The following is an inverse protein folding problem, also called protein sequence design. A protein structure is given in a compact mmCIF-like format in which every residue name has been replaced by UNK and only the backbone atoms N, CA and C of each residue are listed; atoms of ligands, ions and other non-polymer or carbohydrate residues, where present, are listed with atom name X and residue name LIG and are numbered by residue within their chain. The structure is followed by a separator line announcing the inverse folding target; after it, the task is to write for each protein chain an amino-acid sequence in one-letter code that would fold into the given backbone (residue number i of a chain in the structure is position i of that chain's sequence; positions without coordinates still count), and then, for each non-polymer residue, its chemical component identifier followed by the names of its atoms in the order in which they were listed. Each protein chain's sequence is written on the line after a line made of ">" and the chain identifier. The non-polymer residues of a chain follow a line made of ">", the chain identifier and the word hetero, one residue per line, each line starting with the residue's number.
data_IF_517815716272
#
_entry.id   IF_517815716272
#
_cell.length_a   1.000
_cell.length_b   1.000
_cell.length_c   1.000
_cell.angle_alpha   90.00
_cell.angle_beta   90.00
_cell.angle_gamma   90.00
#
_symmetry.space_group_name_H-M   'P 1'
#
loop_
_entity.id
_entity.type
_entity.pdbx_description
1 polymer ?
#
# COMPACT_ATOMS: atom_id res chain seq x y z
N UNK A 1 -14.48 13.99 -31.23
CA UNK A 1 -13.41 13.72 -30.93
C UNK A 1 -12.85 14.93 -30.80
N UNK A 2 -12.85 15.57 -29.33
CA UNK A 2 -12.23 16.56 -28.57
C UNK A 2 -10.21 16.32 -28.94
N UNK A 3 -9.92 17.44 -29.27
CA UNK A 3 -8.33 16.94 -29.07
C UNK A 3 -7.46 16.69 -27.92
N UNK A 4 -7.34 15.55 -27.68
CA UNK A 4 -6.90 14.82 -26.30
C UNK A 4 -5.58 15.61 -26.28
N UNK A 5 -4.87 16.64 -25.49
CA UNK A 5 -3.49 17.04 -24.97
C UNK A 5 -2.65 15.72 -24.88
N UNK A 6 -1.27 16.11 -24.96
CA UNK A 6 -0.14 15.03 -24.77
C UNK A 6 0.15 14.72 -23.27
N UNK A 7 -0.59 14.85 -22.60
CA UNK A 7 -0.93 14.50 -20.61
C UNK A 7 -2.06 13.81 -20.83
N UNK A 8 -3.24 14.02 -21.44
CA UNK A 8 -4.37 13.05 -21.44
C UNK A 8 -4.24 11.79 -22.56
N UNK A 9 -3.12 11.93 -23.49
CA UNK A 9 -3.00 10.68 -24.20
C UNK A 9 -1.91 9.53 -22.95
N UNK A 10 -1.23 10.23 -22.24
CA UNK A 10 -0.34 9.76 -21.24
C UNK A 10 -1.41 8.81 -20.47
N UNK A 11 -2.06 9.33 -19.71
CA UNK A 11 -3.19 9.37 -18.34
C UNK A 11 -3.93 7.86 -19.60
N UNK A 12 -4.40 7.97 -20.79
CA UNK A 12 -5.16 7.00 -21.31
C UNK A 12 -4.51 5.90 -21.64
N UNK A 13 -3.19 6.01 -21.87
CA UNK A 13 -2.41 4.35 -21.82
C UNK A 13 -2.24 4.04 -20.53
N UNK A 14 -1.96 4.45 -19.27
CA UNK A 14 -2.26 4.19 -18.09
C UNK A 14 -2.99 3.23 -18.09
N UNK A 15 -4.39 3.82 -18.22
CA UNK A 15 -5.14 3.34 -17.68
C UNK A 15 -5.65 2.14 -18.72
N UNK A 16 -5.09 1.98 -19.76
CA UNK A 16 -5.20 0.69 -20.72
C UNK A 16 -4.09 -0.34 -20.00
N UNK A 17 -3.06 -0.44 -19.47
CA UNK A 17 -1.89 -0.79 -18.54
C UNK A 17 -2.19 -2.09 -17.43
N UNK A 18 -3.03 -0.51 -16.89
CA UNK A 18 -3.56 -0.79 -15.30
C UNK A 18 -4.66 -1.44 -15.75
N UNK A 19 -5.88 -1.53 -16.18
CA UNK A 19 -6.83 -2.27 -16.81
C UNK A 19 -6.64 -3.64 -17.27
N UNK A 20 -5.64 -3.75 -18.19
CA UNK A 20 -5.10 -4.92 -18.22
C UNK A 20 -4.64 -6.00 -17.15
N UNK A 21 -3.93 -5.35 -15.92
CA UNK A 21 -2.94 -5.74 -14.82
C UNK A 21 -4.20 -5.85 -13.94
N UNK A 22 -5.36 -5.25 -13.76
CA UNK A 22 -6.24 -5.29 -12.91
C UNK A 22 -7.66 -6.95 -13.13
N UNK A 23 -7.49 -6.84 -14.48
CA UNK A 23 -8.47 -8.33 -15.27
C UNK A 23 -7.07 -9.27 -14.87
N UNK A 24 -6.01 -9.12 -14.91
CA UNK A 24 -5.39 -10.43 -15.12
C UNK A 24 -5.16 -10.83 -13.83
N UNK A 25 -5.03 -9.86 -12.65
CA UNK A 25 -4.87 -10.69 -11.55
C UNK A 25 -6.38 -11.04 -10.99
N UNK A 26 -7.43 -10.65 -11.20
CA UNK A 26 -8.92 -10.62 -10.90
C UNK A 26 -9.19 -11.75 -11.50
N UNK A 27 -8.82 -12.57 -12.88
CA UNK A 27 -9.21 -13.16 -13.48
C UNK A 27 -8.16 -14.95 -12.53
N UNK A 28 -7.05 -14.26 -12.04
CA UNK A 28 -6.01 -15.32 -11.24
C UNK A 28 -6.75 -15.62 -10.06
N UNK A 29 -7.52 -14.93 -9.32
CA UNK A 29 -8.00 -14.49 -8.11
C UNK A 29 -9.21 -15.75 -8.49
N UNK A 30 -9.86 -15.59 -8.95
CA UNK A 30 -11.23 -16.24 -9.58
C UNK A 30 -10.86 -17.39 -9.88
N UNK A 31 -9.80 -17.86 -11.10
CA UNK A 31 -9.66 -19.61 -11.59
C UNK A 31 -9.41 -20.05 -9.95
N UNK A 32 -8.42 -19.68 -9.49
CA UNK A 32 -7.87 -20.03 -8.53
C UNK A 32 -8.81 -20.33 -7.60
N UNK A 33 -10.20 -19.80 -6.93
CA UNK A 33 -11.20 -19.64 -6.09
C UNK A 33 -11.33 -21.06 -6.99
N UNK A 34 -12.02 -21.38 -7.60
CA UNK A 34 -12.72 -22.50 -8.76
C UNK A 34 -12.05 -23.45 -8.74
N UNK A 35 -10.70 -23.71 -8.44
CA UNK A 35 -10.39 -25.13 -8.67
C UNK A 35 -9.74 -25.80 -7.45
N UNK A 36 -9.68 -27.12 -7.97
CA UNK A 36 -8.99 -27.97 -7.21
C UNK A 36 -7.60 -27.37 -6.72
N UNK A 37 -6.65 -27.68 -5.61
CA UNK A 37 -5.80 -27.41 -4.81
C UNK A 37 -4.96 -27.84 -6.09
N UNK A 38 -4.45 -28.74 -6.53
CA UNK A 38 -3.86 -29.27 -7.30
C UNK A 38 -3.52 -28.50 -8.72
N UNK A 39 -4.70 -28.12 -8.96
CA UNK A 39 -4.97 -27.04 -10.32
C UNK A 39 -4.53 -25.79 -10.30
N UNK A 40 -5.14 -25.51 -8.72
CA UNK A 40 -4.51 -23.91 -8.66
C UNK A 40 -3.29 -23.78 -8.14
N UNK A 41 -2.29 -24.72 -7.43
CA UNK A 41 -0.90 -25.02 -7.32
C UNK A 41 -0.45 -24.13 -8.95
N UNK A 42 -0.80 -25.04 -10.02
CA UNK A 42 0.02 -25.08 -11.53
C UNK A 42 -0.51 -23.62 -11.56
N UNK A 43 -1.76 -23.55 -12.00
CA UNK A 43 -2.12 -21.98 -12.20
C UNK A 43 -1.23 -21.04 -11.81
N UNK A 44 -0.70 -20.74 -10.06
CA UNK A 44 -0.12 -19.77 -9.54
C UNK A 44 1.25 -20.33 -9.88
N UNK A 45 1.72 -21.17 -9.63
CA UNK A 45 3.43 -21.52 -9.48
C UNK A 45 3.64 -21.68 -10.90
N UNK A 46 2.99 -22.21 -12.10
CA UNK A 46 3.58 -23.16 -13.14
C UNK A 46 3.12 -21.55 -14.53
N UNK A 47 3.70 -22.02 -15.28
CA UNK A 47 3.56 -21.68 -16.84
C UNK A 47 3.96 -20.00 -16.59
N UNK A 48 4.82 -19.65 -16.30
CA UNK A 48 4.88 -18.35 -16.35
C UNK A 48 5.31 -17.50 -17.82
N UNK A 49 5.96 -17.93 -18.43
CA UNK A 49 6.12 -17.80 -20.29
C UNK A 49 4.92 -17.44 -20.77
N UNK A 50 3.89 -18.72 -20.47
CA UNK A 50 2.49 -18.11 -20.90
C UNK A 50 1.19 -17.16 -20.53
N UNK A 51 1.82 -16.83 -18.95
CA UNK A 51 0.98 -15.84 -18.36
C UNK A 51 1.44 -14.40 -18.80
N UNK A 52 2.99 -14.10 -19.17
CA UNK A 52 3.31 -13.01 -19.82
C UNK A 52 2.80 -12.46 -20.77
N UNK A 53 2.84 -13.92 -21.76
CA UNK A 53 2.41 -13.80 -22.86
C UNK A 53 0.68 -13.26 -23.35
N UNK A 54 -0.21 -14.37 -21.90
CA UNK A 54 -1.62 -13.82 -21.63
C UNK A 54 -1.61 -12.14 -21.44
N UNK A 55 -0.43 -11.70 -20.54
CA UNK A 55 -0.32 -10.43 -20.23
C UNK A 55 -0.43 -9.72 -21.55
N UNK A 56 0.47 -9.56 -22.50
CA UNK A 56 0.84 -8.62 -23.01
C UNK A 56 -0.53 -8.85 -24.04
N UNK A 57 -0.85 -9.96 -24.91
CA UNK A 57 -2.39 -9.80 -25.57
C UNK A 57 -3.30 -9.32 -24.98
N UNK A 58 -3.65 -9.32 -23.66
CA UNK A 58 -4.92 -8.45 -22.53
C UNK A 58 -4.16 -6.55 -23.08
N UNK A 59 -2.96 -6.32 -22.54
CA UNK A 59 -2.15 -5.19 -22.87
C UNK A 59 -2.91 -4.87 -24.17
N UNK A 60 -2.39 -5.61 -25.10
CA UNK A 60 -2.53 -5.10 -26.76
C UNK A 60 -4.00 -5.22 -27.36
N UNK A 61 -5.21 -5.98 -26.31
CA UNK A 61 -6.33 -5.58 -26.21
C UNK A 61 -7.24 -4.48 -26.29
N UNK A 62 -6.04 -3.83 -24.76
CA UNK A 62 -7.16 -2.88 -23.98
C UNK A 62 -7.22 -1.66 -25.10
N UNK A 63 -5.84 -1.77 -25.83
CA UNK A 63 -5.65 -0.23 -27.19
C UNK A 63 -6.96 -0.63 -28.19
N UNK A 64 -7.77 -1.15 -28.05
CA UNK A 64 -8.91 -1.13 -28.79
C UNK A 64 -10.20 -0.84 -28.09
N UNK A 65 -10.23 -0.55 -27.05
CA UNK A 65 -11.18 -0.35 -26.12
C UNK A 65 -11.57 1.20 -26.22
N UNK A 66 -12.68 1.78 -26.21
CA UNK A 66 -13.25 3.09 -26.23
C UNK A 66 -13.13 4.08 -24.92
N UNK A 67 -12.14 5.51 -25.26
CA UNK A 67 -12.25 5.80 -24.27
C UNK A 67 -12.78 5.98 -23.04
N UNK A 68 -14.18 6.18 -23.23
CA UNK A 68 -15.24 5.99 -22.19
C UNK A 68 -15.42 5.23 -21.29
N UNK A 69 -15.20 4.15 -21.74
CA UNK A 69 -15.35 2.70 -20.95
C UNK A 69 -13.84 3.11 -19.87
N UNK A 70 -12.90 3.38 -20.24
CA UNK A 70 -11.37 3.62 -19.49
C UNK A 70 -11.70 4.92 -18.56
N UNK A 71 -12.59 5.90 -18.86
CA UNK A 71 -13.21 6.90 -17.89
C UNK A 71 -13.90 6.37 -16.77
N UNK A 72 -14.98 5.53 -16.96
CA UNK A 72 -15.17 4.85 -15.79
C UNK A 72 -14.53 3.71 -14.88
N UNK A 73 -13.69 3.29 -15.80
CA UNK A 73 -12.88 2.40 -15.04
C UNK A 73 -11.84 3.30 -14.29
N UNK A 74 -11.02 4.70 -14.69
CA UNK A 74 -10.58 5.40 -14.00
C UNK A 74 -11.62 5.94 -12.27
N UNK A 75 -12.71 5.96 -12.81
CA UNK A 75 -13.46 6.66 -11.66
C UNK A 75 -13.63 5.05 -10.37
N UNK A 76 -13.73 4.20 -10.97
CA UNK A 76 -13.59 2.89 -10.28
C UNK A 76 -12.49 2.42 -9.29
N UNK A 77 -11.10 2.73 -10.34
CA UNK A 77 -9.88 2.77 -9.47
C UNK A 77 -9.87 4.03 -8.70
N UNK A 78 -10.44 5.37 -8.81
CA UNK A 78 -10.49 6.11 -7.55
C UNK A 78 -10.56 5.98 -6.18
N UNK A 79 -12.08 5.00 -5.83
CA UNK A 79 -12.84 4.27 -5.41
C UNK A 79 -12.19 3.61 -4.60
N UNK A 80 -11.76 2.90 -5.14
CA UNK A 80 -10.85 1.93 -5.13
C UNK A 80 -9.17 1.80 -4.09
N UNK A 81 -9.09 2.74 -4.92
CA UNK A 81 -7.94 3.34 -4.20
C UNK A 81 -7.82 3.80 -2.76
N UNK A 82 -8.91 4.07 -2.40
CA UNK A 82 -9.15 4.42 -0.81
C UNK A 82 -9.20 3.29 0.28
N UNK A 83 -9.19 2.08 -0.67
CA UNK A 83 -9.40 0.78 0.26
C UNK A 83 -7.82 0.28 0.30
N UNK A 84 -7.13 0.35 -1.02
CA UNK A 84 -5.76 0.46 -0.75
C UNK A 84 -4.94 1.14 0.37
N UNK A 85 -5.34 2.81 0.17
CA UNK A 85 -5.01 3.66 1.44
C UNK A 85 -4.92 2.87 2.57
N UNK A 86 -6.08 2.48 2.80
CA UNK A 86 -6.09 2.01 4.55
C UNK A 86 -5.45 0.71 4.70
N UNK A 87 -5.30 -0.55 3.58
CA UNK A 87 -4.77 -1.71 3.42
C UNK A 87 -3.43 -1.16 3.66
N UNK A 88 -2.39 -0.09 2.95
CA UNK A 88 -1.51 0.83 3.21
C UNK A 88 -0.95 0.87 4.56
N UNK A 89 -2.06 1.80 4.82
CA UNK A 89 -1.93 2.00 6.12
C UNK A 89 -1.79 1.11 7.55
N UNK A 90 -2.05 0.18 7.06
CA UNK A 90 -2.32 -1.31 7.77
C UNK A 90 -1.01 -1.80 8.14
N UNK A 91 -0.41 -1.91 6.53
CA UNK A 91 0.85 -2.49 7.15
C UNK A 91 2.03 -1.69 7.40
N UNK A 92 2.17 -0.16 7.22
CA UNK A 92 3.04 0.17 7.52
C UNK A 92 2.71 0.42 9.19
N UNK A 93 1.87 0.35 9.82
CA UNK A 93 1.84 -0.44 11.52
C UNK A 93 2.21 -1.31 11.79
N UNK A 94 2.08 -2.19 10.71
CA UNK A 94 2.60 -3.94 11.14
C UNK A 94 4.02 -3.59 11.39
N UNK A 95 4.44 -3.22 9.93
CA UNK A 95 6.13 -2.70 9.78
C UNK A 95 7.00 -2.00 10.90
N UNK A 96 5.67 -1.30 11.39
CA UNK A 96 6.77 -0.24 12.64
C UNK A 96 6.56 -1.05 13.78
N UNK A 97 6.24 -1.53 13.94
CA UNK A 97 5.64 -2.50 15.07
C UNK A 97 6.84 -3.66 14.81
N UNK A 98 6.71 -4.29 14.03
CA UNK A 98 7.71 -5.43 13.59
C UNK A 98 9.62 -4.69 13.83
N UNK A 99 9.43 -3.59 13.26
CA UNK A 99 11.26 -2.51 13.47
C UNK A 99 10.84 -2.82 14.87
N UNK A 100 10.12 -2.00 15.93
CA UNK A 100 10.09 -1.32 16.76
C UNK A 100 10.25 -2.43 17.99
N UNK A 101 9.67 -3.77 18.06
CA UNK A 101 10.03 -4.55 18.79
C UNK A 101 11.63 -5.68 17.94
N UNK A 102 12.24 -5.89 17.03
CA UNK A 102 13.03 -5.87 16.89
C UNK A 102 14.12 -5.12 17.38
N UNK A 103 13.98 -3.63 17.56
CA UNK A 103 14.98 -3.11 17.59
C UNK A 103 15.11 -3.69 19.36
N UNK A 104 13.67 -3.27 19.88
CA UNK A 104 13.95 -3.37 21.61
C UNK A 104 14.37 -5.29 22.09
N UNK A 105 14.23 -6.27 21.57
CA UNK A 105 14.48 -7.68 21.30
C UNK A 105 15.87 -7.74 21.40
N UNK A 106 16.65 -6.11 21.80
CA UNK A 106 18.30 -6.66 21.21
C UNK A 106 18.87 -6.59 22.88
N UNK A 107 17.95 -6.14 23.75
CA UNK A 107 18.23 -5.84 24.91
C UNK A 107 19.37 -4.80 24.89
N UNK A 108 19.72 -4.04 24.12
CA UNK A 108 21.22 -3.26 24.15
C UNK A 108 20.45 -1.69 24.48
N UNK A 109 21.04 -1.19 25.60
CA UNK A 109 21.02 0.51 25.49
C UNK A 109 21.17 0.98 24.17
N UNK A 110 21.98 1.09 23.26
CA UNK A 110 22.17 1.45 22.10
C UNK A 110 21.26 1.32 20.99
N UNK A 111 20.14 0.33 21.03
CA UNK A 111 19.25 0.24 20.34
C UNK A 111 18.07 1.09 20.76
N UNK A 112 17.61 1.23 22.08
CA UNK A 112 16.96 1.90 22.58
C UNK A 112 17.18 3.13 22.47
N UNK A 113 18.03 3.59 22.47
CA UNK A 113 18.69 4.72 22.21
C UNK A 113 18.24 4.70 20.58
N UNK A 114 18.22 4.31 20.03
CA UNK A 114 18.49 4.50 18.52
C UNK A 114 17.07 4.84 18.14
N UNK A 115 16.56 3.97 18.69
CA UNK A 115 14.41 3.83 18.48
C UNK A 115 14.47 4.83 18.91
N UNK A 116 14.57 5.66 20.29
CA UNK A 116 13.93 6.84 20.49
C UNK A 116 14.15 8.22 19.79
N UNK A 117 15.96 8.17 19.22
CA UNK A 117 16.59 9.13 18.55
C UNK A 117 15.81 9.37 17.27
N UNK A 118 15.70 8.03 16.49
CA UNK A 118 14.82 8.05 15.20
C UNK A 118 13.21 8.56 15.47
N UNK A 119 12.65 8.42 16.09
CA UNK A 119 11.24 8.46 16.57
C UNK A 119 11.51 10.06 16.80
N UNK A 120 12.52 10.78 17.75
CA UNK A 120 11.87 12.21 17.79
C UNK A 120 13.07 12.85 16.83
N UNK A 121 13.57 12.10 16.27
CA UNK A 121 13.73 12.63 14.41
C UNK A 121 12.83 13.07 13.70
N UNK A 122 12.31 12.00 13.56
CA UNK A 122 10.52 12.01 13.04
C UNK A 122 9.35 12.79 13.31
N UNK A 123 9.60 13.00 14.38
CA UNK A 123 8.04 13.65 14.81
C UNK A 123 8.76 15.07 14.84
N UNK A 124 9.82 15.56 14.99
CA UNK A 124 10.44 16.55 14.59
C UNK A 124 9.93 17.22 13.17
N UNK A 125 10.53 16.21 12.66
CA UNK A 125 10.51 16.77 10.63
C UNK A 125 9.01 16.13 10.52
N UNK A 126 8.11 16.12 11.28
CA UNK A 126 6.45 15.73 10.63
C UNK A 126 5.98 17.22 11.29
N UNK A 127 6.48 17.81 12.50
CA UNK A 127 6.23 18.97 12.58
C UNK A 127 6.64 20.30 11.84
N UNK A 128 7.57 19.86 11.74
CA UNK A 128 8.43 21.10 10.58
C UNK A 128 7.45 20.59 9.09
N UNK A 129 7.35 19.90 8.64
CA UNK A 129 6.69 19.73 7.88
C UNK A 129 4.93 20.10 7.26
N UNK A 130 4.44 19.83 8.79
CA UNK A 130 3.19 20.49 9.19
C UNK A 130 3.07 22.16 9.17
N UNK A 131 3.67 22.56 9.80
CA UNK A 131 4.39 23.87 9.95
C UNK A 131 4.38 24.70 8.63
N UNK A 132 4.90 24.15 7.56
CA UNK A 132 5.47 24.44 6.62
C UNK A 132 3.87 24.80 5.57
N UNK A 133 3.29 23.34 5.57
CA UNK A 133 2.09 23.17 4.78
C UNK A 133 0.79 24.22 5.33
N UNK A 134 0.92 24.51 6.82
CA UNK A 134 0.54 25.73 7.06
C UNK A 134 0.50 26.90 6.14
N UNK A 135 1.40 26.95 5.58
CA UNK A 135 1.87 28.38 4.85
C UNK A 135 1.96 27.83 3.12
N UNK A 136 1.93 27.20 3.20
CA UNK A 136 1.98 26.48 1.76
C UNK A 136 0.36 26.39 1.40
N UNK A 137 -0.88 25.90 2.32
CA UNK A 137 -1.74 25.24 1.90
C UNK A 137 -2.76 26.42 2.84
N UNK A 138 -2.88 27.11 3.78
CA UNK A 138 -3.48 27.91 4.54
C UNK A 138 -2.91 28.66 5.06
N UNK A 139 -2.33 30.00 4.28
CA UNK A 139 -2.12 31.18 4.47
C UNK A 139 -3.75 32.02 4.32
N UNK A 140 -4.21 31.93 3.62
CA UNK A 140 -5.70 32.67 2.91
C UNK A 140 -6.86 32.43 4.58
N UNK A 141 -7.49 33.57 4.21
CA UNK A 141 -9.11 33.76 5.31
C UNK A 141 -9.66 32.77 5.23
N UNK A 142 -9.54 32.13 4.19
CA UNK A 142 -11.27 31.61 3.67
C UNK A 142 -10.75 30.06 3.45
N UNK A 143 -9.51 29.58 3.88
CA UNK A 143 -8.76 28.39 3.44
C UNK A 143 -9.07 27.06 4.74
N UNK A 144 -11.11 27.55 5.21
CA UNK A 144 -11.45 26.68 6.31
C UNK A 144 -10.89 25.46 6.47
N UNK A 145 -11.33 24.82 5.48
CA UNK A 145 -11.16 23.03 5.06
C UNK A 145 -9.83 22.52 5.33
N UNK A 146 -9.18 23.18 4.43
CA UNK A 146 -7.67 23.01 4.63
C UNK A 146 -7.05 22.95 5.79
N UNK A 147 -7.05 24.33 6.79
CA UNK A 147 -7.39 24.39 8.37
C UNK A 147 -7.63 23.13 8.94
N UNK A 148 -8.54 23.13 8.80
CA UNK A 148 -9.24 21.75 9.64
C UNK A 148 -8.40 20.68 9.43
N UNK A 149 -8.10 20.16 8.67
CA UNK A 149 -7.15 19.26 7.87
C UNK A 149 -6.21 19.10 8.23
N UNK A 150 -5.37 19.79 8.66
CA UNK A 150 -3.64 20.11 8.78
C UNK A 150 -3.87 20.25 10.13
N UNK A 151 -5.17 21.06 11.05
CA UNK A 151 -5.42 20.99 12.47
C UNK A 151 -5.34 19.28 13.01
N UNK A 152 -6.16 18.37 12.22
CA UNK A 152 -6.74 17.35 12.39
C UNK A 152 -5.17 16.28 12.57
N UNK A 153 -3.98 16.65 11.05
CA UNK A 153 -2.52 16.47 11.55
C UNK A 153 -1.95 16.49 12.70
N UNK A 154 -2.37 17.52 13.51
CA UNK A 154 -1.72 17.70 14.77
C UNK A 154 -2.18 17.00 16.00
N UNK A 155 -3.64 17.29 16.28
CA UNK A 155 -4.05 16.84 17.22
C UNK A 155 -4.12 15.49 17.30
N UNK A 156 -4.75 14.71 16.28
CA UNK A 156 -4.64 13.59 16.34
C UNK A 156 -3.50 12.41 16.88
N UNK A 157 -2.33 12.78 16.16
CA UNK A 157 -1.15 12.28 16.02
C UNK A 157 -0.41 12.84 17.74
N UNK A 158 -0.81 14.02 18.46
CA UNK A 158 -0.45 14.53 19.84
C UNK A 158 -1.23 13.35 20.82
N UNK A 159 -2.34 12.76 20.53
CA UNK A 159 -2.90 12.03 22.05
C UNK A 159 -2.44 10.12 21.51
N UNK A 160 -2.28 10.58 20.12
CA UNK A 160 -1.59 8.64 20.04
C UNK A 160 0.13 8.58 20.58
N UNK A 161 0.96 10.07 20.21
CA UNK A 161 1.86 9.95 20.84
C UNK A 161 2.08 9.99 22.53
N UNK A 162 0.77 10.52 23.15
CA UNK A 162 0.65 10.72 24.54
C UNK A 162 0.06 9.27 25.03
N UNK A 163 -0.60 8.41 24.25
CA UNK A 163 -0.73 7.34 24.70
C UNK A 163 0.39 5.84 24.38
N UNK A 164 1.53 6.24 23.76
CA UNK A 164 2.15 5.83 23.52
C UNK A 164 3.61 5.68 24.46
N UNK A 165 3.22 7.06 24.74
CA UNK A 165 4.30 7.12 26.19
C UNK A 165 3.76 6.71 27.15
N UNK A 166 2.60 6.25 27.65
CA UNK A 166 1.72 6.05 29.09
C UNK A 166 2.37 4.13 29.22
N UNK A 167 2.21 4.22 30.73
CA UNK A 167 2.57 2.67 31.05
C UNK A 167 1.47 1.61 30.88
N UNK A 168 0.53 2.56 30.11
CA UNK A 168 -0.45 1.55 29.75
C UNK A 168 -0.40 0.41 27.98
N UNK A 169 0.89 1.19 27.80
CA UNK A 169 1.23 0.21 25.86
C UNK A 169 2.33 -0.46 26.72
N UNK A 170 2.70 -1.30 27.22
CA UNK A 170 3.97 -2.52 26.96
C UNK A 170 5.19 -1.86 26.36
N UNK A 171 5.83 -1.85 26.86
CA UNK A 171 7.62 -1.22 25.27
C UNK A 171 7.27 -0.31 25.31
N UNK A 172 6.09 0.46 25.40
CA UNK A 172 5.95 2.28 24.94
C UNK A 172 5.85 1.96 22.94
N UNK A 173 4.72 2.56 22.43
CA UNK A 173 4.95 2.82 21.01
C UNK A 173 5.32 4.10 20.03
N UNK A 174 6.64 4.44 20.78
CA UNK A 174 6.51 5.97 20.21
C UNK A 174 7.25 5.72 18.29
N UNK A 175 8.06 4.84 18.06
CA UNK A 175 8.52 4.78 16.88
C UNK A 175 6.99 4.33 16.04
N UNK A 176 6.09 3.56 16.15
CA UNK A 176 5.27 3.24 15.43
C UNK A 176 4.20 5.09 15.14
N UNK A 177 4.15 5.15 16.22
CA UNK A 177 3.36 6.50 16.13
C UNK A 177 3.67 7.33 15.06
N UNK A 178 5.22 7.75 15.89
CA UNK A 178 6.07 8.34 14.22
C UNK A 178 6.01 8.33 13.21
N UNK A 179 5.91 6.18 12.87
CA UNK A 179 5.83 6.09 11.32
C UNK A 179 4.52 6.19 10.57
N UNK A 180 3.55 5.83 11.31
CA UNK A 180 1.50 6.74 11.20
C UNK A 180 1.52 7.77 10.52
N UNK A 181 2.12 8.78 11.79
CA UNK A 181 2.36 10.60 12.26
C UNK A 181 2.77 10.62 10.26
N UNK A 182 3.92 10.05 10.39
CA UNK A 182 4.57 10.77 9.29
C UNK A 182 3.84 10.41 7.65
N UNK A 183 3.55 9.15 7.52
CA UNK A 183 2.26 8.26 6.50
C UNK A 183 1.15 9.31 6.54
N UNK A 184 0.14 9.71 7.87
CA UNK A 184 -0.72 10.52 7.41
C UNK A 184 -0.26 12.10 7.16
N UNK A 185 0.80 12.73 7.55
CA UNK A 185 1.02 13.72 6.73
C UNK A 185 1.41 13.91 5.60
N UNK A 186 1.70 12.63 5.01
CA UNK A 186 2.09 12.66 3.74
C UNK A 186 1.12 11.85 2.71
N UNK A 187 -0.30 11.58 3.22
CA UNK A 187 -1.17 11.29 2.49
C UNK A 187 -2.34 12.74 2.42
N UNK A 188 -2.02 13.54 3.72
CA UNK A 188 -2.88 14.92 3.50
C UNK A 188 -1.65 16.15 2.62
N UNK A 189 -0.26 16.02 2.51
CA UNK A 189 0.46 16.87 1.92
C UNK A 189 0.11 16.21 0.11
N UNK A 190 0.24 15.30 -0.07
CA UNK A 190 -0.38 15.08 -1.42
C UNK A 190 -1.77 15.38 -1.92
N UNK A 191 -2.67 14.95 -0.47
CA UNK A 191 -4.03 15.86 -1.05
C UNK A 191 -4.55 16.99 -1.20
N UNK A 192 -3.48 17.84 -0.52
CA UNK A 192 -3.69 19.41 -0.29
C UNK A 192 -2.96 20.00 -1.57
N UNK A 193 -1.82 19.30 -2.31
CA UNK A 193 -1.49 19.39 -3.37
C UNK A 193 -2.12 19.08 -4.54
N UNK A 194 -3.62 18.45 -4.44
CA UNK A 194 -4.51 18.53 -5.66
C UNK A 194 -5.55 19.39 -5.57
N UNK A 195 -5.47 20.22 -4.13
CA UNK A 195 -6.42 21.23 -4.44
C UNK A 195 -6.50 22.43 -5.47
N UNK A 196 -6.93 22.55 -6.04
CA UNK A 196 -7.53 23.26 -7.06
C UNK A 196 -7.54 24.94 -6.72
N UNK A 197 -7.82 25.28 -5.08
CA UNK A 197 -7.70 26.50 -4.95
C UNK A 197 -7.04 26.97 -4.60
N UNK A 198 -6.89 28.39 -5.97
CA UNK A 198 -5.16 28.59 -5.66
C UNK A 198 -5.31 30.15 -4.40
N UNK A 199 -6.46 30.46 -3.71
CA UNK A 199 -6.02 31.05 -2.54
C UNK A 199 -5.32 30.53 -1.35
N UNK A 200 -5.27 29.07 -1.76
CA UNK A 200 -5.41 28.45 -0.41
C UNK A 200 -3.63 27.80 -0.79
N UNK A 201 -3.92 27.06 -2.05
CA UNK A 201 -2.76 26.42 -2.49
C UNK A 201 -2.06 26.92 -3.28
N UNK A 202 -0.76 27.51 -2.27
CA UNK A 202 0.22 28.66 -3.18
C UNK A 202 0.95 27.67 -4.16
N UNK A 203 1.28 26.13 -3.87
CA UNK A 203 1.70 25.88 -4.93
C UNK A 203 0.89 25.24 -6.45
N UNK A 204 0.50 25.88 -6.41
CA UNK A 204 -0.93 25.61 -7.53
C UNK A 204 -0.14 25.85 -9.05
N UNK A 205 0.62 26.67 -9.05
CA UNK A 205 1.69 27.09 -10.39
C UNK A 205 2.42 25.76 -10.69
N UNK A 206 2.85 24.84 -9.44
CA UNK A 206 3.45 23.68 -10.18
C UNK A 206 2.71 22.66 -9.92
N UNK A 207 1.18 22.84 -10.37
CA UNK A 207 0.00 21.97 -10.14
C UNK A 207 -0.02 21.49 -11.59
N UNK A 208 0.79 21.65 -12.63
CA UNK A 208 0.77 20.73 -13.55
C UNK A 208 0.70 19.41 -13.69
N UNK A 209 1.02 18.90 -12.51
CA UNK A 209 0.90 17.42 -12.22
C UNK A 209 1.66 17.31 -10.69
N UNK A 210 1.65 16.08 -10.19
CA UNK A 210 2.88 15.75 -8.72
C UNK A 210 4.18 15.47 -9.66
N UNK A 211 4.50 16.51 -9.01
CA UNK A 211 6.37 16.56 -9.26
C UNK A 211 7.13 15.51 -9.11
N UNK A 212 8.13 14.66 -10.08
CA UNK A 212 8.75 13.62 -10.35
C UNK A 212 9.18 13.01 -8.85
N UNK A 213 9.15 13.48 -8.13
CA UNK A 213 9.52 13.19 -6.61
C UNK A 213 8.37 12.58 -5.82
N UNK A 214 7.45 13.26 -5.90
CA UNK A 214 6.34 12.90 -4.87
C UNK A 214 5.65 11.86 -5.58
N UNK A 215 5.37 11.46 -6.97
CA UNK A 215 5.08 9.92 -7.47
C UNK A 215 6.02 8.93 -7.47
N UNK A 216 7.49 9.35 -7.11
CA UNK A 216 8.32 8.45 -6.72
C UNK A 216 8.18 7.97 -5.47
N UNK A 217 7.93 8.97 -4.49
CA UNK A 217 7.91 8.38 -2.90
C UNK A 217 6.51 7.67 -2.78
N UNK A 218 5.66 7.65 -3.73
CA UNK A 218 4.14 7.01 -3.62
C UNK A 218 4.18 5.77 -4.30
N UNK A 219 5.03 5.19 -5.35
CA UNK A 219 5.69 4.31 -6.00
C UNK A 219 6.29 3.64 -4.82
N UNK A 220 7.74 4.43 -4.56
CA UNK A 220 8.56 3.45 -3.70
C UNK A 220 7.65 2.83 -2.05
N UNK A 221 6.83 3.62 -1.49
CA UNK A 221 6.11 3.41 -0.35
C UNK A 221 4.88 2.40 -0.66
N UNK A 222 4.46 2.46 -1.96
CA UNK A 222 3.43 1.45 -2.76
C UNK A 222 4.43 0.49 -2.45
N UNK A 223 5.30 0.03 -3.21
CA UNK A 223 6.47 -1.50 -3.75
C UNK A 223 6.60 -1.83 -2.55
N UNK A 224 6.73 -0.53 -1.55
CA UNK A 224 7.75 -1.68 -0.18
C UNK A 224 6.27 -2.38 0.98
N UNK A 225 5.08 -1.62 0.82
CA UNK A 225 3.94 -2.34 1.42
C UNK A 225 3.63 -3.44 0.84
N UNK A 226 3.72 -3.67 -0.45
CA UNK A 226 3.17 -4.90 -0.89
C UNK A 226 4.18 -6.30 -0.84
N UNK A 227 5.85 -5.76 -1.11
CA UNK A 227 6.89 -6.48 -1.10
C UNK A 227 6.92 -7.22 0.62
N UNK A 228 6.57 -6.43 1.76
CA UNK A 228 6.72 -6.36 2.92
C UNK A 228 5.61 -7.30 3.08
N UNK A 229 3.85 -7.42 2.55
CA UNK A 229 3.29 -8.19 2.41
C UNK A 229 3.11 -9.48 1.79
N UNK A 230 3.87 -9.33 0.86
CA UNK A 230 3.64 -10.97 0.00
C UNK A 230 4.94 -11.41 0.63
N UNK A 231 5.92 -10.89 0.96
CA UNK A 231 7.06 -11.43 2.25
C UNK A 231 6.56 -12.49 3.17
N UNK A 232 5.65 -11.52 3.92
CA UNK A 232 4.55 -12.35 5.04
C UNK A 232 3.88 -13.44 4.59
N UNK A 233 3.15 -13.12 3.72
CA UNK A 233 1.88 -14.10 3.36
C UNK A 233 2.91 -15.31 2.84
N UNK A 234 4.52 -15.27 2.44
CA UNK A 234 5.29 -16.56 1.83
C UNK A 234 5.79 -16.77 2.73
N UNK A 235 6.07 -16.31 3.67
CA UNK A 235 7.09 -16.82 4.84
C UNK A 235 6.13 -17.66 6.31
N UNK A 236 4.76 -16.57 6.63
CA UNK A 236 3.94 -17.22 7.43
C UNK A 236 2.65 -17.81 6.94
N UNK A 237 2.52 -18.59 6.63
CA UNK A 237 1.10 -18.78 6.28
C UNK A 237 0.02 -18.35 7.39
N UNK A 238 -1.18 -17.20 7.11
CA UNK A 238 -2.33 -17.02 7.62
C UNK A 238 -1.98 -16.24 9.27
N UNK A 239 -1.24 -15.60 9.49
CA UNK A 239 -1.35 -14.34 10.46
C UNK A 239 -1.42 -13.12 9.98
N UNK A 240 -2.28 -12.59 8.57
CA UNK A 240 -2.13 -11.27 8.34
C UNK A 240 -3.52 -11.32 7.93
N UNK A 241 -4.20 -12.06 7.83
CA UNK A 241 -5.83 -12.01 7.21
C UNK A 241 -6.43 -13.20 8.09
N UNK A 242 -6.19 -13.56 9.28
CA UNK A 242 -7.24 -14.29 10.49
C UNK A 242 -7.63 -15.73 10.02
N UNK A 243 -7.29 -16.16 9.17
CA UNK A 243 -7.66 -17.32 8.79
C UNK A 243 -6.60 -18.50 9.56
N UNK A 244 -6.76 -18.54 11.04
CA UNK A 244 -7.23 -19.91 11.62
C UNK A 244 -8.38 -19.35 12.74
N UNK A 245 -9.13 -20.42 12.74
CA UNK A 245 -10.46 -20.59 14.17
C UNK A 245 -10.08 -21.01 15.31
N UNK A 246 -10.31 -20.54 15.89
CA UNK A 246 -10.50 -20.34 17.91
C UNK A 246 -10.17 -22.29 17.79
N UNK A 247 -8.61 -23.08 17.98
CA UNK A 247 -8.98 -23.51 19.23
C UNK A 247 -7.71 -23.17 20.78
N UNK A 248 -8.59 -22.70 21.44
CA UNK A 248 -8.26 -22.13 23.13
C UNK A 248 -6.98 -22.85 23.35
N UNK A 249 -5.69 -22.02 23.51
CA UNK A 249 -5.32 -22.30 25.06
C UNK A 249 -3.90 -21.12 25.32
N UNK A 250 -4.24 -20.31 26.09
CA UNK A 250 -3.55 -19.15 26.78
C UNK A 250 -2.00 -19.16 26.05
N UNK A 251 -1.98 -18.32 25.13
CA UNK A 251 -0.55 -17.43 24.99
C UNK A 251 -1.08 -16.04 24.94
N UNK A 252 -0.92 -15.36 26.77
CA UNK A 252 -0.45 -14.56 26.93
C UNK A 252 1.07 -14.15 26.39
N UNK A 253 1.16 -12.87 25.67
CA UNK A 253 2.24 -12.63 24.98
C UNK A 253 3.58 -13.15 25.55
N UNK A 254 3.89 -14.15 25.17
CA UNK A 254 5.21 -14.66 25.31
C UNK A 254 6.26 -14.29 23.99
N UNK A 255 6.90 -13.09 24.11
CA UNK A 255 7.86 -13.35 22.93
C UNK A 255 8.96 -13.50 24.15
N UNK A 256 9.21 -14.21 24.13
CA UNK A 256 10.37 -14.75 25.09
C UNK A 256 10.77 -15.79 24.64
N UNK A 257 12.47 -16.53 24.49
CA UNK A 257 12.93 -18.03 24.66
C UNK A 257 12.77 -18.74 23.44
N UNK A 258 13.54 -18.83 22.32
CA UNK A 258 14.30 -19.86 21.97
C UNK A 258 14.93 -19.47 20.40
N UNK A 259 15.93 -18.77 19.91
CA UNK A 259 16.52 -18.60 18.17
C UNK A 259 17.68 -19.77 19.00
N UNK A 260 17.40 -21.07 18.64
CA UNK A 260 18.20 -22.13 18.18
C UNK A 260 18.66 -22.03 16.86
N UNK A 261 18.99 -21.32 16.64
CA UNK A 261 20.59 -21.92 15.39
C UNK A 261 19.84 -23.17 14.47
N UNK A 262 20.01 -22.67 13.02
CA UNK A 262 19.78 -24.23 12.20
C UNK A 262 20.28 -23.16 10.45
N UNK A 263 21.58 -22.36 10.43
CA UNK A 263 22.31 -22.79 9.84
C UNK A 263 23.33 -23.48 8.98
N UNK A 264 22.42 -24.71 8.19
CA UNK A 264 22.86 -25.39 7.47
C UNK A 264 22.23 -25.95 5.92
N UNK A 265 22.85 -25.19 4.77
CA UNK A 265 22.44 -25.74 3.53
C UNK A 265 21.13 -25.60 3.47
N UNK A 266 20.83 -24.70 2.67
CA UNK A 266 20.00 -24.39 1.42
C UNK A 266 20.09 -24.58 0.23
N UNK A 267 20.84 -25.43 -0.71
CA UNK A 267 20.70 -25.48 -2.19
C UNK A 267 19.71 -26.97 -1.77
N UNK A 268 18.74 -26.42 -1.81
CA UNK A 268 17.53 -27.65 -2.37
C UNK A 268 17.10 -27.69 -3.39
N UNK A 269 17.32 -28.31 -4.22
CA UNK A 269 17.04 -28.68 -5.77
C UNK A 269 15.69 -28.21 -5.92
N UNK A 270 14.79 -27.21 -6.65
CA UNK A 270 13.51 -27.54 -6.82
C UNK A 270 12.77 -28.84 -6.66
N UNK A 271 13.32 -29.88 -6.89
CA UNK A 271 12.50 -31.37 -7.31
C UNK A 271 11.92 -31.76 -5.69
N UNK A 272 12.94 -31.32 -4.49
CA UNK A 272 12.57 -31.95 -3.75
C UNK A 272 11.42 -31.34 -2.67
N UNK A 273 10.83 -29.94 -2.81
CA UNK A 273 9.94 -29.74 -2.56
C UNK A 273 8.36 -30.10 -3.09
N UNK A 274 8.75 -30.40 -4.60
CA UNK A 274 7.39 -31.28 -5.35
C UNK A 274 6.72 -32.41 -4.61
N UNK A 275 8.00 -33.05 -3.87
CA UNK A 275 7.73 -34.18 -3.10
C UNK A 275 6.80 -34.14 -1.80
N UNK A 276 7.30 -33.02 -1.28
CA UNK A 276 6.87 -32.86 0.33
C UNK A 276 5.33 -32.50 0.17
N UNK A 277 4.55 -31.65 -0.92
CA UNK A 277 3.87 -30.82 -1.49
C UNK A 277 2.23 -31.73 -1.69
N UNK A 278 2.93 -33.27 -2.18
CA UNK A 278 1.73 -33.93 -2.37
C UNK A 278 0.86 -34.90 -1.26
N UNK A 279 1.74 -34.96 -0.05
CA UNK A 279 1.29 -35.01 1.84
C UNK A 279 1.14 -33.68 2.37
N UNK A 280 0.68 -32.85 2.09
CA UNK A 280 -0.02 -31.61 2.88
C UNK A 280 -1.17 -31.96 3.07
N UNK A 281 -1.87 -31.68 4.29
CA UNK A 281 -3.46 -32.14 5.17
C UNK A 281 -4.07 -31.20 3.82
N UNK A 282 -5.54 -31.60 3.94
CA UNK A 282 -6.75 -30.49 3.43
C UNK A 282 -6.58 -29.35 4.10
N UNK A 283 -6.61 -28.92 5.10
CA UNK A 283 -6.77 -27.90 5.97
C UNK A 283 -5.64 -26.80 5.31
N UNK A 284 -4.01 -27.63 5.95
CA UNK A 284 -2.66 -26.86 4.74
C UNK A 284 -2.83 -26.61 3.22
N UNK A 285 -3.74 -27.33 2.55
CA UNK A 285 -4.14 -27.27 1.22
C UNK A 285 -4.73 -25.71 1.17
N UNK A 286 -5.62 -25.72 1.97
CA UNK A 286 -6.78 -24.61 1.86
C UNK A 286 -6.29 -23.40 2.32
N UNK A 287 -5.35 -23.51 3.27
CA UNK A 287 -4.73 -22.45 3.89
C UNK A 287 -3.87 -21.91 2.85
N UNK A 288 -2.88 -22.28 2.02
CA UNK A 288 -2.25 -22.10 1.20
C UNK A 288 -2.67 -21.74 -0.01
N UNK A 289 -4.22 -22.33 -0.59
CA UNK A 289 -4.86 -21.79 -1.58
C UNK A 289 -5.39 -20.14 -1.22
N UNK A 290 -6.14 -19.98 0.42
CA UNK A 290 -6.32 -18.74 0.35
C UNK A 290 -5.17 -17.40 0.32
N UNK A 291 -4.07 -17.81 0.80
CA UNK A 291 -2.63 -17.75 0.56
C UNK A 291 -2.98 -16.68 -0.90
N UNK A 292 -3.19 -17.79 -1.65
CA UNK A 292 -2.31 -17.59 -2.99
C UNK A 292 -3.66 -16.48 -3.81
N UNK A 293 -5.37 -16.71 -3.29
CA UNK A 293 -6.36 -15.64 -3.54
C UNK A 293 -5.65 -14.46 -2.76
N UNK A 294 -5.91 -14.24 -1.66
CA UNK A 294 -5.30 -12.92 -1.05
C UNK A 294 -4.66 -12.38 -1.67
N UNK A 295 -3.60 -13.03 -2.37
CA UNK A 295 -1.88 -12.31 -2.82
C UNK A 295 -2.88 -11.71 -4.27
N UNK A 296 -3.63 -12.64 -4.76
CA UNK A 296 -4.01 -12.39 -6.48
C UNK A 296 -5.27 -10.67 -6.19
N UNK A 297 -6.04 -10.99 -5.19
CA UNK A 297 -6.94 -9.80 -4.61
C UNK A 297 -6.09 -8.40 -4.42
N UNK A 298 -4.84 -8.68 -3.62
CA UNK A 298 -4.16 -7.68 -2.93
C UNK A 298 -3.23 -6.76 -4.65
N UNK A 299 -3.00 -7.70 -5.78
CA UNK A 299 -2.27 -7.52 -6.59
C UNK A 299 -3.15 -6.47 -7.41
N UNK A 300 -4.72 -6.89 -7.35
CA UNK A 300 -5.73 -5.78 -8.18
C UNK A 300 -6.55 -4.78 -7.80
N UNK A 301 -6.21 -4.87 -6.10
CA UNK A 301 -6.71 -3.65 -5.90
C UNK A 301 -5.08 -2.40 -5.91
N UNK A 302 -4.11 -3.23 -5.31
CA UNK A 302 -2.92 -2.34 -5.92
C UNK A 302 -2.77 -1.82 -7.43
N UNK A 303 -3.28 -2.54 -8.30
CA UNK A 303 -3.13 -2.12 -9.49
C UNK A 303 -4.18 -1.19 -9.73
N UNK A 304 -5.43 -1.18 -9.31
CA UNK A 304 -6.12 -0.20 -9.44
C UNK A 304 -5.89 1.14 -8.61
N UNK A 305 -4.74 1.40 -7.63
CA UNK A 305 -4.08 1.86 -6.92
C UNK A 305 -3.01 2.68 -7.88
N UNK A 306 -1.99 1.91 -8.36
CA UNK A 306 -1.13 2.16 -9.21
C UNK A 306 -1.86 3.28 -10.61
N UNK A 307 -2.88 3.05 -11.09
CA UNK A 307 -3.78 3.86 -12.40
C UNK A 307 -4.04 5.31 -11.43
N UNK A 308 -4.51 5.53 -10.36
CA UNK A 308 -4.27 6.94 -9.53
C UNK A 308 -3.43 7.22 -9.20
N UNK A 309 -2.31 6.56 -8.49
CA UNK A 309 -1.14 6.93 -8.54
C UNK A 309 -0.49 7.29 -10.13
N UNK A 310 -0.37 6.99 -11.18
CA UNK A 310 0.61 7.11 -12.59
C UNK A 310 -0.42 8.50 -12.79
N UNK A 311 -1.42 8.46 -12.61
CA UNK A 311 -1.91 9.95 -13.76
C UNK A 311 -2.62 10.90 -12.58
N UNK A 312 -1.73 11.00 -11.49
CA UNK A 312 -1.80 12.00 -10.69
C UNK A 312 -2.84 12.24 -10.09
N UNK A 313 -4.05 11.27 -9.92
CA UNK A 313 -5.79 11.18 -9.53
C UNK A 313 -6.41 12.18 -10.38
N UNK A 314 -6.22 12.67 -11.64
CA UNK A 314 -6.33 12.97 -12.30
C UNK A 314 -7.63 11.97 -13.29
N UNK A 315 -8.98 12.57 -13.15
CA UNK A 315 -9.55 11.80 -14.14
C UNK A 315 -10.33 12.83 -15.12
N UNK A 316 -10.47 12.14 -16.25
CA UNK A 316 -10.73 13.13 -17.65
C UNK A 316 -12.53 13.83 -17.22
N UNK A 317 -13.21 13.03 -16.15
CA UNK A 317 -14.18 14.04 -15.82
C UNK A 317 -13.98 15.49 -15.36
N UNK A 318 -13.01 15.06 -14.70
CA UNK A 318 -12.61 16.47 -13.74
C UNK A 318 -11.87 18.06 -15.21
N UNK A 319 -11.56 17.17 -16.00
CA UNK A 319 -10.91 18.12 -17.06
C UNK A 319 -12.18 18.69 -17.93
N UNK A 320 -13.31 18.65 -18.43
CA UNK A 320 -14.02 18.97 -18.94
C UNK A 320 -14.71 19.97 -17.55
N UNK A 321 -15.08 20.10 -16.49
CA UNK A 321 -15.27 20.82 -15.71
C UNK A 321 -14.69 22.45 -15.68
N UNK A 322 -13.04 21.68 -15.91
CA UNK A 322 -12.53 23.15 -15.91
C UNK A 322 -12.33 23.90 -16.97
N UNK A 323 -12.68 22.81 -18.23
CA UNK A 323 -13.13 24.02 -19.66
C UNK A 323 -14.29 24.80 -19.44
N UNK A 324 -15.32 24.87 -18.24
CA UNK A 324 -16.35 25.36 -18.52
C UNK A 324 -16.18 26.77 -17.45
N UNK A 325 -15.31 26.68 -16.67
CA UNK A 325 -15.30 28.45 -15.77
C UNK A 325 -13.88 29.10 -16.09
N UNK A 326 -13.49 28.69 -17.46
CA UNK A 326 -12.71 29.50 -18.55
C UNK A 326 -13.40 30.61 -19.56
#
# INVERSE_FOLDING_TARGET
>A
MSACSDACKGDQAVYRITLALTLFFAAHAFLVTLVPYAFAKEIHTACFGVKVLMFIGMVIGMFYMENESLNQFAEACRVISLIFLVFQSIVIIDYAYTLHFWMIDKEQTSWDIANLSLSGLMIASVITVVGLMFHWFADGSSCGLEKFVLSMTIIVPFFYTVAACTDYIPHGALFPSACVTGYATYIAYTAMLSSTNGECNTLIDRSGGASQWELAIGIIIAVASITFTTWNIGSQSSKLFGARGEDEKNDQIKMGDNYQDQDADEKKDNDEEEEEEENISEEEQAAKKYDWIVFHILMTVASMYACMLLTSWSTNVNSEAMNHFT
#
